data_IF_295747344366
#
_entry.id   IF_295747344366
#
_cell.length_a   1.000
_cell.length_b   1.000
_cell.length_c   1.000
_cell.angle_alpha   90.00
_cell.angle_beta   90.00
_cell.angle_gamma   90.00
#
_symmetry.space_group_name_H-M   'P 1'
#
loop_
_entity.id
_entity.type
_entity.pdbx_description
1 polymer ?
#
# COMPACT_ATOMS: atom_id res chain seq x y z
N UNK A 1 11.83 -19.92 3.17
CA UNK A 1 10.71 -18.98 3.99
C UNK A 1 10.82 -18.10 5.03
N UNK A 2 11.30 -16.92 4.25
CA UNK A 2 11.15 -15.43 5.51
C UNK A 2 9.95 -14.69 5.36
N UNK A 3 9.77 -14.08 6.16
CA UNK A 3 8.34 -13.14 6.46
C UNK A 3 8.86 -11.90 7.00
N UNK A 4 8.98 -10.84 6.22
CA UNK A 4 9.49 -9.58 6.59
C UNK A 4 8.32 -8.53 6.64
N UNK A 5 8.64 -7.49 7.91
CA UNK A 5 7.18 -6.84 8.57
C UNK A 5 7.76 -5.57 8.23
N UNK A 6 7.21 -4.69 7.35
CA UNK A 6 7.71 -3.21 6.79
C UNK A 6 6.47 -2.63 7.63
N UNK A 7 7.31 -1.43 8.21
CA UNK A 7 6.23 -0.18 8.58
C UNK A 7 6.19 0.51 7.98
N UNK A 8 5.57 1.97 8.97
CA UNK A 8 5.32 3.23 7.48
C UNK A 8 6.88 3.46 6.63
N UNK A 9 6.39 4.16 5.42
CA UNK A 9 7.07 4.69 4.82
C UNK A 9 7.03 5.57 4.44
N UNK A 10 6.08 6.57 4.63
CA UNK A 10 5.87 8.17 4.20
C UNK A 10 6.56 8.42 3.11
N UNK A 11 6.68 8.01 1.87
CA UNK A 11 6.98 8.69 0.69
C UNK A 11 8.28 8.26 0.95
N UNK A 12 9.29 7.33 1.22
CA UNK A 12 10.89 7.30 1.55
C UNK A 12 11.07 6.41 0.57
N UNK A 13 11.25 6.60 -0.75
CA UNK A 13 11.24 5.50 -1.85
C UNK A 13 13.14 4.58 -1.28
N UNK A 14 13.80 5.62 -1.34
CA UNK A 14 15.24 4.97 -0.99
C UNK A 14 15.54 4.62 -0.30
N UNK A 15 15.34 4.71 1.37
CA UNK A 15 14.70 3.91 2.06
C UNK A 15 14.16 2.58 2.33
N UNK A 16 12.84 2.28 1.55
CA UNK A 16 12.27 0.92 1.22
C UNK A 16 13.28 0.35 0.44
N UNK A 17 13.59 0.22 -0.57
CA UNK A 17 14.65 -0.21 -1.43
C UNK A 17 15.84 -0.62 -0.66
N UNK A 18 16.38 0.39 -0.16
CA UNK A 18 17.77 -0.13 0.90
C UNK A 18 17.35 -0.89 1.95
N UNK A 19 15.83 -1.15 2.74
CA UNK A 19 15.64 -1.91 2.93
C UNK A 19 15.34 -3.60 2.37
N UNK A 20 14.68 -3.25 0.94
CA UNK A 20 14.25 -4.89 0.36
C UNK A 20 15.61 -5.24 0.06
N UNK A 21 16.63 -4.30 -0.51
CA UNK A 21 18.18 -5.18 -0.92
C UNK A 21 18.76 -5.43 0.34
N UNK A 22 18.58 -5.24 1.49
CA UNK A 22 19.39 -5.54 2.57
C UNK A 22 19.16 -7.16 3.26
N UNK A 23 17.73 -7.43 3.07
CA UNK A 23 17.12 -8.06 3.62
C UNK A 23 17.09 -9.35 2.25
N UNK A 24 18.00 -9.35 1.11
CA UNK A 24 17.87 -10.17 -0.09
C UNK A 24 16.60 -10.85 -0.32
N UNK A 25 15.76 -9.88 -0.38
CA UNK A 25 14.29 -10.30 -0.79
C UNK A 25 14.60 -11.26 -1.91
N UNK A 26 13.58 -12.32 -1.64
CA UNK A 26 12.94 -13.54 -2.82
C UNK A 26 11.35 -13.51 -3.13
N UNK A 27 11.16 -12.74 -4.02
CA UNK A 27 9.61 -13.39 -4.50
C UNK A 27 9.13 -14.79 -4.48
N UNK A 28 10.08 -15.78 -4.55
CA UNK A 28 9.73 -16.99 -5.00
C UNK A 28 9.56 -17.84 -3.77
N UNK A 29 10.43 -17.37 -2.85
CA UNK A 29 10.61 -17.94 -1.37
C UNK A 29 9.93 -17.32 -0.17
N UNK A 30 9.79 -15.77 -0.16
CA UNK A 30 10.16 -15.06 1.18
C UNK A 30 8.89 -14.29 0.97
N UNK A 31 8.12 -13.80 1.73
CA UNK A 31 6.59 -12.53 1.99
C UNK A 31 7.03 -11.30 2.48
N UNK A 32 6.78 -10.47 1.74
CA UNK A 32 6.28 -9.09 2.71
C UNK A 32 4.80 -9.10 3.25
N UNK A 33 5.41 -8.05 4.35
CA UNK A 33 3.72 -7.72 5.12
C UNK A 33 4.38 -6.49 5.47
N UNK A 34 3.08 -5.44 4.10
CA UNK A 34 2.94 -4.03 4.74
C UNK A 34 2.16 -3.84 5.76
N UNK A 35 2.39 -2.40 6.78
CA UNK A 35 1.93 -2.58 7.92
C UNK A 35 0.41 -1.27 7.42
N UNK A 36 0.96 -0.18 6.31
CA UNK A 36 0.28 0.94 5.95
C UNK A 36 0.93 2.06 6.09
N UNK A 37 0.64 3.19 5.77
CA UNK A 37 1.51 4.72 5.69
C UNK A 37 3.15 4.67 4.71
N UNK A 38 2.09 3.84 2.93
CA UNK A 38 3.03 4.36 2.59
C UNK A 38 3.51 5.50 1.57
N UNK A 39 2.59 6.55 1.85
CA UNK A 39 2.52 7.82 1.66
C UNK A 39 1.95 9.01 2.38
N UNK A 40 2.32 10.41 2.04
CA UNK A 40 2.67 11.57 2.91
C UNK A 40 3.80 11.43 3.34
N UNK A 41 3.98 12.89 3.91
CA UNK A 41 4.89 13.34 4.31
C UNK A 41 6.55 13.56 3.68
N UNK A 42 6.82 12.28 3.04
CA UNK A 42 8.10 12.64 2.21
C UNK A 42 7.57 12.90 0.69
N UNK A 43 8.05 13.28 -0.09
CA UNK A 43 8.45 13.27 -1.63
C UNK A 43 8.09 12.90 -2.76
N UNK A 44 8.43 11.73 -2.12
CA UNK A 44 8.29 10.27 -3.26
C UNK A 44 6.92 9.78 -3.65
N UNK A 45 6.30 9.70 -2.93
CA UNK A 45 4.63 8.64 -2.56
C UNK A 45 4.42 8.35 -3.77
N UNK A 46 4.95 8.88 -5.20
CA UNK A 46 4.42 8.48 -6.27
C UNK A 46 5.22 7.31 -6.65
N UNK A 47 6.47 7.60 -6.20
CA UNK A 47 7.24 6.12 -6.38
C UNK A 47 7.07 5.12 -6.02
N UNK A 48 6.61 5.50 -4.03
CA UNK A 48 6.42 3.83 -3.37
C UNK A 48 5.08 3.53 -3.94
N UNK A 49 4.09 4.06 -4.22
CA UNK A 49 3.09 3.26 -5.09
C UNK A 49 3.39 2.61 -5.96
N UNK A 50 4.45 3.10 -7.32
CA UNK A 50 4.55 2.01 -8.04
C UNK A 50 5.87 1.34 -7.93
N UNK A 51 6.30 1.42 -6.79
CA UNK A 51 7.65 0.37 -6.16
C UNK A 51 6.13 -0.71 -5.62
N UNK A 52 5.33 -0.22 -4.62
CA UNK A 52 4.44 -1.45 -4.09
C UNK A 52 3.89 -2.28 -5.58
N UNK A 53 3.16 -1.79 -6.33
CA UNK A 53 2.77 -2.11 -7.35
C UNK A 53 3.26 -3.31 -8.06
N UNK A 54 4.46 -2.90 -8.37
CA UNK A 54 5.38 -4.19 -8.90
C UNK A 54 5.83 -4.92 -7.50
N UNK A 55 5.94 -4.88 -6.69
CA UNK A 55 6.07 -6.13 -5.37
C UNK A 55 4.71 -6.88 -4.90
N UNK A 56 3.73 -6.34 -5.52
CA UNK A 56 2.44 -7.32 -5.72
C UNK A 56 2.40 -8.48 -6.43
N UNK A 57 2.87 -9.95 -5.70
CA UNK A 57 2.90 -10.62 -6.92
C UNK A 57 1.98 -11.90 -6.30
N UNK A 58 0.40 -11.10 -5.55
CA UNK A 58 -0.39 -12.05 -5.00
C UNK A 58 0.05 -12.69 -3.62
N UNK A 59 1.63 -12.95 -3.38
CA UNK A 59 1.72 -13.66 -2.18
C UNK A 59 2.22 -13.27 -1.26
N UNK A 60 2.67 -11.52 -1.50
CA UNK A 60 3.00 -10.03 -0.35
C UNK A 60 1.80 -10.03 0.32
N UNK A 61 1.32 -9.91 1.27
CA UNK A 61 0.21 -8.34 2.14
C UNK A 61 0.43 -7.25 1.97
N UNK A 62 -0.80 -6.59 1.85
CA UNK A 62 -0.69 -5.06 1.94
C UNK A 62 -1.49 -4.36 2.91
N UNK A 63 -1.28 -3.88 3.80
CA UNK A 63 -2.38 -3.02 4.62
C UNK A 63 -2.96 -1.79 4.65
N UNK A 64 -3.58 -1.35 4.63
CA UNK A 64 -4.40 0.26 4.45
C UNK A 64 -3.50 0.71 5.57
N UNK A 65 -2.94 1.92 5.70
CA UNK A 65 -2.94 2.93 7.11
C UNK A 65 -4.15 4.10 6.80
N UNK A 66 -3.72 5.25 8.05
CA UNK A 66 -4.36 6.10 7.86
C UNK A 66 -4.33 7.01 7.08
N UNK A 67 -3.25 6.90 6.27
CA UNK A 67 -3.12 8.29 5.43
C UNK A 67 -3.42 7.79 3.72
N UNK A 68 -3.11 6.30 3.97
CA UNK A 68 -4.18 5.99 2.26
C UNK A 68 -5.55 6.25 2.83
N UNK A 69 -5.75 5.92 3.71
CA UNK A 69 -7.89 6.21 3.85
C UNK A 69 -8.11 7.64 4.06
N UNK A 70 -7.09 8.57 4.12
CA UNK A 70 -6.94 10.12 3.89
C UNK A 70 -7.39 10.26 2.77
N UNK A 71 -6.43 9.86 2.15
CA UNK A 71 -6.09 10.06 0.48
C UNK A 71 -7.12 9.83 -0.58
N UNK A 72 -7.73 8.64 0.39
CA UNK A 72 -9.24 8.07 -0.78
C UNK A 72 -10.10 8.97 -0.23
N UNK A 73 -10.51 9.52 1.16
CA UNK A 73 -11.49 10.37 1.58
C UNK A 73 -11.59 11.45 0.51
N UNK A 74 -10.14 12.06 0.47
CA UNK A 74 -9.80 13.49 -0.21
C UNK A 74 -9.86 13.04 -1.53
N UNK A 75 -10.04 12.23 -2.33
CA UNK A 75 -9.71 11.96 -3.83
C UNK A 75 -10.72 11.41 -4.51
N UNK A 76 -10.95 10.53 -3.75
CA UNK A 76 -12.39 9.70 -4.06
C UNK A 76 -13.52 10.08 -3.85
N UNK A 77 -13.52 9.95 -2.49
CA UNK A 77 -14.96 10.79 -2.11
C UNK A 77 -15.15 12.25 -2.13
N UNK A 78 -14.14 12.89 -2.38
CA UNK A 78 -13.81 14.57 -2.26
C UNK A 78 -14.53 15.33 -0.83
N UNK A 79 -14.11 14.60 -0.41
CA UNK A 79 -14.26 15.16 1.40
C UNK A 79 -12.78 15.26 1.93
N UNK A 80 -12.66 15.77 3.37
CA UNK A 80 -11.71 16.09 4.42
C UNK A 80 -10.51 16.43 3.67
N UNK A 81 -10.09 16.93 2.29
CA UNK A 81 -9.25 16.92 1.79
C UNK A 81 -8.33 18.04 2.79
N UNK A 82 -8.72 18.98 3.60
CA UNK A 82 -7.90 19.90 4.60
C UNK A 82 -7.13 19.45 5.64
N UNK A 83 -7.92 17.87 6.03
CA UNK A 83 -7.46 16.78 7.02
C UNK A 83 -6.21 16.07 6.44
N UNK A 84 -6.15 15.70 5.27
CA UNK A 84 -5.14 14.94 4.86
C UNK A 84 -3.94 15.77 4.12
N UNK A 85 -4.50 17.43 3.67
CA UNK A 85 -3.22 18.01 3.54
C UNK A 85 -2.60 18.36 4.75
N UNK A 86 -3.38 18.46 6.18
CA UNK A 86 -3.02 18.90 7.45
C UNK A 86 -1.56 17.75 7.51
N UNK A 87 -1.94 16.63 7.37
CA UNK A 87 -1.30 15.37 7.43
C UNK A 87 -0.45 15.05 6.39
N UNK A 88 0.33 16.10 5.71
CA UNK A 88 1.06 15.74 4.67
C UNK A 88 0.67 15.16 3.03
N UNK A 89 -0.58 14.93 2.81
CA UNK A 89 -1.04 14.87 1.86
C UNK A 89 -0.42 15.95 0.40
N UNK A 90 -0.33 16.90 0.80
CA UNK A 90 0.32 17.81 -0.29
C UNK A 90 1.37 17.42 -1.19
N UNK A 91 1.93 16.36 -0.02
CA UNK A 91 3.81 15.96 -0.29
C UNK A 91 2.90 15.16 -1.47
N UNK A 92 1.98 13.93 -1.02
CA UNK A 92 1.63 13.01 -2.20
C UNK A 92 1.00 13.79 -3.31
N UNK A 93 0.30 14.36 -3.18
CA UNK A 93 -0.57 14.61 -4.37
C UNK A 93 0.37 15.49 -5.86
N UNK A 94 1.45 16.28 -5.01
CA UNK A 94 2.54 17.08 -5.99
C UNK A 94 3.76 15.87 -6.35
N UNK A 95 3.69 14.78 -5.83
CA UNK A 95 4.62 13.59 -5.96
C UNK A 95 3.94 13.43 -7.51
N UNK A 96 2.44 13.04 -7.72
CA UNK A 96 1.95 12.62 -8.60
C UNK A 96 2.16 13.48 -10.10
N UNK A 97 2.36 12.67 -11.52
CA UNK A 97 2.16 13.93 -12.33
C UNK A 97 0.88 14.28 -12.92
N UNK A 98 -0.08 13.92 -12.28
CA UNK A 98 -1.26 14.24 -13.15
C UNK A 98 -2.20 14.15 -11.78
N UNK A 99 -3.49 14.53 -11.45
CA UNK A 99 -4.40 14.29 -10.81
C UNK A 99 -5.27 12.66 -10.96
N UNK A 100 -5.62 12.35 -12.67
CA UNK A 100 -5.90 11.26 -13.00
C UNK A 100 -4.91 10.04 -12.40
N UNK A 101 -3.33 9.63 -12.25
CA UNK A 101 -2.94 8.76 -11.62
C UNK A 101 -3.02 9.03 -10.27
N UNK A 102 -3.09 10.20 -9.39
CA UNK A 102 -3.33 9.72 -8.27
C UNK A 102 -4.29 9.52 -7.69
N UNK A 103 -5.79 9.61 -8.85
CA UNK A 103 -6.78 8.94 -8.47
C UNK A 103 -6.60 7.53 -8.76
N UNK A 104 -5.90 6.56 -9.78
CA UNK A 104 -5.92 5.32 -9.92
C UNK A 104 -4.85 5.13 -8.60
N UNK A 105 -4.00 5.52 -7.75
CA UNK A 105 -3.31 5.01 -7.06
C UNK A 105 -4.30 5.09 -5.54
N UNK A 106 -5.25 5.63 -5.62
CA UNK A 106 -6.36 5.72 -4.41
C UNK A 106 -6.90 4.79 -4.88
N UNK A 107 -7.39 4.14 -5.81
CA UNK A 107 -8.57 3.59 -6.55
C UNK A 107 -8.10 1.74 -5.95
N UNK A 108 -6.36 1.98 -6.08
CA UNK A 108 -5.62 0.72 -6.52
C UNK A 108 -5.68 0.28 -4.60
N UNK A 109 -5.45 1.88 -3.81
CA UNK A 109 -5.48 1.55 -2.48
C UNK A 109 -6.41 0.93 -2.13
N UNK A 110 -7.89 1.45 -2.71
CA UNK A 110 -9.07 0.67 -1.88
C UNK A 110 -8.78 -0.95 -1.69
N UNK A 111 -8.24 -1.39 -2.59
CA UNK A 111 -8.55 -2.67 -2.33
C UNK A 111 -7.72 -3.68 -1.67
N UNK A 112 -6.43 -3.18 -0.85
CA UNK A 112 -6.04 -3.15 -0.17
C UNK A 112 -6.76 -3.32 1.29
N UNK A 113 -8.01 -3.05 1.60
CA UNK A 113 -8.90 -3.28 3.50
C UNK A 113 -9.19 -4.75 3.03
N UNK A 114 -9.57 -5.00 1.94
CA UNK A 114 -10.80 -6.56 1.74
C UNK A 114 -9.95 -8.03 2.13
N UNK A 115 -8.65 -8.10 2.33
CA UNK A 115 -7.71 -8.97 2.46
C UNK A 115 -7.32 -9.27 3.92
N UNK A 116 -7.99 -9.15 5.25
CA UNK A 116 -8.17 -9.39 6.07
C UNK A 116 -9.11 -10.43 6.53
N UNK A 117 -10.32 -10.35 5.84
CA UNK A 117 -11.67 -10.92 5.91
C UNK A 117 -11.86 -11.92 5.03
N UNK A 118 -11.53 -11.61 3.54
CA UNK A 118 -11.49 -12.64 2.65
C UNK A 118 -10.64 -13.91 2.70
N UNK A 119 -9.27 -12.83 2.77
CA UNK A 119 -8.19 -14.29 2.96
C UNK A 119 -8.41 -15.24 4.28
N UNK A 120 -9.35 -14.46 5.35
CA UNK A 120 -9.29 -15.50 6.28
C UNK A 120 -10.62 -16.59 5.56
N UNK A 121 -11.47 -15.86 5.02
CA UNK A 121 -12.49 -16.97 4.68
C UNK A 121 -12.05 -17.97 3.36
N UNK A 122 -11.03 -17.67 2.97
CA UNK A 122 -10.12 -18.54 2.10
C UNK A 122 -9.20 -19.64 3.29
N UNK A 123 -9.10 -19.16 4.28
CA UNK A 123 -7.87 -19.68 5.00
C UNK A 123 -8.51 -20.90 6.14
N UNK A 124 -9.98 -20.50 5.77
CA UNK A 124 -11.05 -21.58 6.89
C UNK A 124 -12.10 -22.04 5.54
N UNK A 125 -12.30 -21.93 4.67
CA UNK A 125 -13.20 -23.05 3.71
C UNK A 125 -12.57 -24.06 3.48
N UNK A 126 -13.63 -25.33 4.40
CA UNK A 126 -13.17 -27.12 4.06
C UNK A 126 -13.39 -26.74 2.76
N UNK A 127 -12.91 -27.59 2.10
CA UNK A 127 -13.22 -28.20 0.91
C UNK A 127 -14.63 -28.70 0.86
N UNK A 128 -15.23 -28.39 0.23
CA UNK A 128 -16.79 -28.41 -0.01
C UNK A 128 -17.09 -28.39 -1.32
N UNK A 129 -16.16 -29.27 -2.10
CA UNK A 129 -16.09 -29.23 -3.87
C UNK A 129 -15.83 -30.69 -4.07
N UNK A 130 -16.52 -31.70 -3.61
CA UNK A 130 -16.50 -33.41 -3.95
C UNK A 130 -18.07 -33.93 -3.58
N UNK A 131 -19.06 -33.21 -4.29
CA UNK A 131 -20.45 -33.98 -4.73
C UNK A 131 -21.16 -32.98 -5.56
#
# INVERSE_FOLDING_TARGET
MGEYVIGDIHGEIEALKTIINKINYDSTEDKLIFLGDYIDRGSDSYQVYRYIKKLDNGSNIFIRGNHEEMMIDAVLNKNNKGLWYHNGGRATERSFPNYSELEEAANFLILYLINIQMRIIYLFMPVFDLI
#
